data_IF_643744539413
#
_entry.id   IF_643744539413
#
_cell.length_a   1.000
_cell.length_b   1.000
_cell.length_c   1.000
_cell.angle_alpha   90.00
_cell.angle_beta   90.00
_cell.angle_gamma   90.00
#
_symmetry.space_group_name_H-M   'P 1'
#
loop_
_entity.id
_entity.type
_entity.pdbx_description
1 polymer ?
#
# COMPACT_ATOMS: atom_id res chain seq x y z
N UNK A 1 -10.33 -14.95 -8.65
CA UNK A 1 -10.45 -13.81 -6.88
C UNK A 1 -12.00 -12.51 -7.35
N UNK A 2 -11.48 -11.95 -8.93
CA UNK A 2 -13.25 -11.11 -8.95
C UNK A 2 -14.28 -11.70 -8.53
N UNK A 3 -14.83 -12.75 -8.97
CA UNK A 3 -15.83 -13.44 -8.51
C UNK A 3 -16.05 -13.38 -6.59
N UNK A 4 -14.97 -13.89 -6.21
CA UNK A 4 -15.30 -13.98 -4.50
C UNK A 4 -15.35 -11.95 -3.70
N UNK A 5 -14.82 -11.28 -4.51
CA UNK A 5 -14.67 -9.74 -4.51
C UNK A 5 -15.88 -9.10 -4.38
N UNK A 6 -16.48 -9.52 -5.84
CA UNK A 6 -17.82 -8.82 -6.23
C UNK A 6 -19.34 -9.69 -5.19
N UNK A 7 -18.85 -10.81 -4.59
CA UNK A 7 -19.82 -11.40 -3.45
C UNK A 7 -19.69 -11.25 -2.14
N UNK A 8 -18.24 -10.30 -2.02
CA UNK A 8 -18.65 -10.20 -0.13
C UNK A 8 -18.86 -8.62 -0.16
N UNK A 9 -18.43 -7.39 -1.38
CA UNK A 9 -18.81 -6.21 -1.64
C UNK A 9 -20.55 -5.84 -0.83
N UNK A 10 -21.62 -6.02 -1.88
CA UNK A 10 -22.46 -5.89 -0.93
C UNK A 10 -22.77 -6.36 0.39
N UNK A 11 -21.78 -7.21 1.00
CA UNK A 11 -22.07 -7.79 2.60
C UNK A 11 -21.88 -6.70 3.68
N UNK A 12 -20.84 -5.70 3.01
CA UNK A 12 -20.53 -4.76 3.67
C UNK A 12 -20.57 -3.44 3.93
N UNK A 13 -20.63 -2.59 5.15
CA UNK A 13 -20.61 -1.63 4.85
C UNK A 13 -19.93 -0.66 3.95
N UNK A 14 -20.57 0.53 3.37
CA UNK A 14 -19.93 1.02 2.37
C UNK A 14 -18.70 0.64 0.90
N UNK A 15 -19.26 -0.23 0.68
CA UNK A 15 -18.33 -1.39 -0.39
C UNK A 15 -17.63 -0.20 -1.33
N UNK A 16 -18.25 1.19 -1.85
CA UNK A 16 -17.11 1.98 -2.59
C UNK A 16 -16.23 2.08 -2.19
N UNK A 17 -15.57 2.22 -0.93
CA UNK A 17 -14.04 2.17 -0.09
C UNK A 17 -13.20 0.92 -0.85
N UNK A 18 -13.92 -0.20 -1.42
CA UNK A 18 -12.67 -1.25 -2.42
C UNK A 18 -12.91 -1.59 -3.55
N UNK A 19 -13.46 -0.38 -4.59
CA UNK A 19 -13.74 -0.17 -5.99
C UNK A 19 -12.78 0.01 -6.64
N UNK A 20 -12.20 1.54 -5.80
CA UNK A 20 -11.71 2.13 -7.59
C UNK A 20 -12.81 3.02 -7.83
N UNK A 21 -11.90 3.31 -8.80
CA UNK A 21 -12.76 4.47 -10.15
C UNK A 21 -13.08 6.24 -9.35
N UNK A 22 -12.13 6.16 -8.68
CA UNK A 22 -12.37 8.22 -8.13
C UNK A 22 -11.65 8.82 -9.49
N UNK A 23 -12.03 9.58 -9.58
CA UNK A 23 -11.48 11.16 -10.27
C UNK A 23 -10.63 11.32 -10.10
N UNK A 24 -9.70 11.38 -10.96
CA UNK A 24 -8.12 11.60 -11.13
C UNK A 24 -7.48 10.11 -10.60
N UNK A 25 -8.26 8.81 -10.15
CA UNK A 25 -6.94 7.94 -10.54
C UNK A 25 -6.22 7.10 -12.05
N UNK A 26 -5.17 6.91 -11.64
CA UNK A 26 -4.46 6.55 -12.85
C UNK A 26 -4.15 5.29 -12.77
N UNK A 27 -4.35 4.97 -14.11
CA UNK A 27 -4.25 3.58 -14.50
C UNK A 27 -2.98 3.03 -15.57
N UNK A 28 -2.26 2.33 -15.50
CA UNK A 28 -1.32 2.14 -16.51
C UNK A 28 -1.22 0.71 -16.80
N UNK A 29 -0.81 0.85 -17.84
CA UNK A 29 -0.84 -1.47 -18.48
C UNK A 29 0.57 -1.98 -17.44
N UNK A 30 -0.09 -2.83 -16.12
CA UNK A 30 0.61 -3.34 -16.07
C UNK A 30 2.31 -4.15 -16.46
N UNK A 31 1.62 -4.79 -17.47
CA UNK A 31 2.74 -5.12 -18.47
C UNK A 31 4.01 -4.35 -18.43
N UNK A 32 4.10 -2.78 -18.80
CA UNK A 32 4.70 -2.56 -19.58
C UNK A 32 5.59 -1.57 -18.20
N UNK A 33 5.10 -1.80 -17.15
CA UNK A 33 5.39 -1.15 -15.48
C UNK A 33 6.77 -1.78 -15.20
N UNK A 34 7.83 -1.27 -14.92
CA UNK A 34 9.36 -1.62 -14.44
C UNK A 34 8.85 -2.41 -12.73
N UNK A 35 8.10 -1.02 -12.01
CA UNK A 35 8.08 -1.03 -10.60
C UNK A 35 6.93 -1.03 -10.64
N UNK A 36 5.97 -1.67 -9.68
CA UNK A 36 4.77 -1.68 -9.01
C UNK A 36 4.57 -1.39 -7.26
N UNK A 37 3.93 -0.27 -7.09
CA UNK A 37 4.03 0.34 -5.80
C UNK A 37 2.64 0.22 -4.79
N UNK A 38 2.53 -0.75 -4.22
CA UNK A 38 1.12 -0.77 -3.25
C UNK A 38 1.28 0.23 -2.59
N UNK A 39 1.08 1.85 -2.75
CA UNK A 39 0.73 2.66 -1.13
C UNK A 39 -0.06 2.82 0.03
N UNK A 40 0.10 2.07 0.68
CA UNK A 40 -0.65 1.88 2.05
C UNK A 40 -0.72 2.92 2.70
N UNK A 41 -1.94 3.68 2.78
CA UNK A 41 -2.49 4.09 4.00
C UNK A 41 -3.15 3.32 5.06
N UNK A 42 -2.38 3.22 6.41
CA UNK A 42 -2.50 2.57 7.95
C UNK A 42 -4.01 3.20 8.36
N UNK A 43 -4.88 3.47 7.57
CA UNK A 43 -6.41 3.85 7.79
C UNK A 43 -7.00 3.63 7.46
N UNK A 44 -8.98 4.02 7.38
CA UNK A 44 -9.64 3.87 6.47
C UNK A 44 -9.71 4.48 5.08
N UNK A 45 -10.39 3.88 4.35
CA UNK A 45 -10.69 5.09 3.27
C UNK A 45 -10.50 6.79 2.79
N UNK A 46 -11.60 6.77 3.48
CA UNK A 46 -12.03 8.27 3.88
C UNK A 46 -10.76 9.18 4.82
N UNK A 47 -10.09 8.67 5.44
CA UNK A 47 -8.72 8.87 6.17
C UNK A 47 -7.80 9.33 5.32
N UNK A 48 -7.25 8.46 4.46
CA UNK A 48 -6.77 8.56 3.35
C UNK A 48 -6.64 9.34 2.37
N UNK A 49 -7.73 9.13 1.68
CA UNK A 49 -7.97 10.05 0.54
C UNK A 49 -8.23 11.61 1.15
N UNK A 50 -8.75 11.87 1.93
CA UNK A 50 -8.22 13.22 3.12
C UNK A 50 -6.95 13.68 3.65
N UNK A 51 -5.96 13.14 3.17
CA UNK A 51 -4.97 12.85 3.19
C UNK A 51 -3.92 13.78 2.35
N UNK A 52 -3.72 14.87 2.06
CA UNK A 52 -3.14 15.71 1.62
C UNK A 52 -1.42 15.07 0.54
N UNK A 53 -0.77 14.88 1.51
CA UNK A 53 0.60 14.15 1.72
C UNK A 53 0.45 12.67 0.80
N UNK A 54 -0.55 11.63 1.01
CA UNK A 54 -0.62 10.84 0.17
C UNK A 54 -1.05 10.87 -1.17
N UNK A 55 -1.67 12.02 -1.61
CA UNK A 55 -2.58 12.83 -2.44
C UNK A 55 -1.54 13.24 -3.76
N UNK A 56 -0.38 13.83 -3.15
CA UNK A 56 0.69 14.27 -3.27
C UNK A 56 1.53 13.24 -3.56
N UNK A 57 2.44 12.59 -3.09
CA UNK A 57 3.05 11.20 -3.55
C UNK A 57 2.35 10.38 -4.34
N UNK A 58 1.02 9.92 -3.95
CA UNK A 58 0.59 9.59 -5.36
C UNK A 58 0.69 9.99 -6.77
N UNK A 59 0.58 11.19 -6.92
CA UNK A 59 0.81 12.09 -8.49
C UNK A 59 1.81 11.54 -8.90
N UNK A 60 3.16 12.28 -7.48
CA UNK A 60 4.59 12.23 -8.18
C UNK A 60 5.14 10.66 -8.22
N UNK A 61 4.68 10.16 -7.62
CA UNK A 61 5.39 8.40 -8.18
C UNK A 61 4.37 7.99 -9.53
N UNK A 62 3.43 8.55 -10.13
CA UNK A 62 2.78 8.20 -11.22
C UNK A 62 3.51 8.80 -12.62
N UNK A 63 3.71 10.20 -11.63
CA UNK A 63 4.85 11.00 -12.95
C UNK A 63 5.68 10.56 -13.64
N UNK A 64 6.36 9.18 -12.69
CA UNK A 64 6.99 8.05 -13.90
C UNK A 64 6.77 7.28 -14.70
N UNK A 65 7.30 7.51 -15.79
CA UNK A 65 6.91 6.51 -16.40
C UNK A 65 6.37 5.21 -16.95
N UNK A 66 7.87 4.74 -15.83
CA UNK A 66 8.16 2.77 -15.87
C UNK A 66 7.46 2.53 -13.95
N UNK A 67 6.71 3.72 -13.34
CA UNK A 67 6.65 3.31 -12.45
C UNK A 67 4.70 3.21 -12.42
N UNK A 68 4.02 2.67 -11.37
CA UNK A 68 2.63 2.40 -11.44
C UNK A 68 2.32 2.28 -9.87
N UNK A 69 2.26 3.69 -9.19
CA UNK A 69 1.53 3.88 -7.98
C UNK A 69 0.10 3.37 -7.76
N UNK A 70 -0.57 2.62 -7.22
CA UNK A 70 -1.72 1.62 -6.65
C UNK A 70 -2.36 2.09 -5.08
N UNK A 71 -3.02 2.99 -4.70
CA UNK A 71 -3.57 2.97 -3.42
C UNK A 71 -4.51 2.01 -2.76
N UNK A 72 -3.74 1.69 -1.49
CA UNK A 72 -4.39 0.91 -0.58
C UNK A 72 -4.75 1.56 0.46
N UNK A 73 -5.71 1.04 1.03
CA UNK A 73 -6.43 1.74 2.87
C UNK A 73 -6.71 0.37 3.60
N UNK A 74 -6.41 0.80 5.07
CA UNK A 74 -7.04 -0.55 6.07
C UNK A 74 -8.10 -0.62 5.69
N UNK A 75 -8.47 -1.90 5.55
CA UNK A 75 -10.42 -2.49 5.86
C UNK A 75 -10.97 -2.27 7.01
N UNK A 76 -12.11 -1.59 6.70
CA UNK A 76 -12.22 -1.56 7.85
C UNK A 76 -13.34 -2.97 8.65
N UNK A 77 -13.50 -3.37 10.05
CA UNK A 77 -13.78 -4.57 10.51
C UNK A 77 -14.60 -5.94 9.89
N UNK A 78 -15.84 -4.94 9.35
CA UNK A 78 -16.69 -6.02 8.32
C UNK A 78 -16.36 -6.44 7.23
N UNK A 79 -15.43 -5.68 6.78
CA UNK A 79 -14.68 -6.46 5.38
C UNK A 79 -13.22 -6.79 5.48
N UNK A 80 -13.08 -6.88 6.62
CA UNK A 80 -11.25 -7.86 7.19
C UNK A 80 -12.53 -9.16 7.46
N UNK A 81 -13.28 -9.13 8.30
CA UNK A 81 -13.72 -10.28 8.75
C UNK A 81 -14.50 -11.04 7.11
N UNK A 82 -15.24 -10.34 6.53
CA UNK A 82 -15.50 -10.93 5.11
C UNK A 82 -14.13 -11.23 3.91
N UNK A 83 -12.88 -11.00 4.26
CA UNK A 83 -11.73 -11.05 3.32
C UNK A 83 -11.42 -12.52 4.59
N UNK A 84 -11.09 -12.36 5.83
CA UNK A 84 -10.87 -13.71 6.15
C UNK A 84 -11.47 -14.66 5.87
N UNK A 85 -12.62 -14.68 6.01
CA UNK A 85 -13.83 -16.13 6.27
C UNK A 85 -13.82 -16.20 4.64
N UNK A 86 -13.75 -15.55 3.39
CA UNK A 86 -13.09 -15.55 2.18
C UNK A 86 -12.07 -15.98 1.82
N UNK A 87 -10.66 -16.02 2.62
CA UNK A 87 -9.37 -16.40 2.14
C UNK A 87 -8.56 -15.39 0.69
N UNK A 88 -9.37 -14.16 1.01
CA UNK A 88 -8.85 -13.26 0.20
C UNK A 88 -7.85 -12.36 0.59
N UNK A 89 -6.91 -12.02 -0.06
CA UNK A 89 -5.86 -11.13 0.56
C UNK A 89 -6.25 -9.25 0.36
N UNK A 90 -5.61 -8.51 1.04
CA UNK A 90 -5.58 -7.27 1.04
C UNK A 90 -5.23 -7.13 -0.71
N UNK A 91 -5.94 -6.20 -1.17
CA UNK A 91 -5.71 -5.48 -2.71
C UNK A 91 -5.56 -3.93 -2.55
N UNK A 92 -5.00 -3.83 -3.78
CA UNK A 92 -5.20 -1.85 -4.43
C UNK A 92 -6.21 -1.79 -5.12
N UNK A 93 -6.63 -0.51 -5.10
CA UNK A 93 -7.68 -0.10 -5.58
C UNK A 93 -8.34 -0.03 -7.23
N UNK A 94 -6.97 0.47 -8.04
CA UNK A 94 -6.82 0.30 -9.42
C UNK A 94 -6.86 -0.58 -10.53
N UNK A 95 -5.78 -1.73 -9.36
CA UNK A 95 -5.87 -2.72 -10.48
C UNK A 95 -6.72 -3.58 -9.93
N UNK A 96 -6.87 -4.01 -8.49
CA UNK A 96 -7.53 -4.68 -7.72
C UNK A 96 -6.64 -6.27 -7.84
N UNK A 97 -5.46 -5.95 -7.74
CA UNK A 97 -4.41 -6.64 -7.66
C UNK A 97 -4.13 -6.92 -6.15
N UNK A 98 -3.84 -8.14 -5.60
CA UNK A 98 -3.33 -8.60 -4.24
C UNK A 98 -2.00 -7.38 -3.66
N UNK A 99 -2.28 -6.77 -2.67
CA UNK A 99 -0.61 -6.21 -2.30
C UNK A 99 0.46 -6.91 -2.54
N UNK A 100 0.47 -8.18 -2.02
CA UNK A 100 1.96 -9.35 -2.08
C UNK A 100 1.86 -9.58 -4.08
N UNK A 101 1.49 -8.94 -5.00
CA UNK A 101 1.80 -8.79 -6.77
C UNK A 101 2.50 -7.87 -6.53
N UNK A 102 2.61 -6.90 -5.41
CA UNK A 102 3.41 -5.18 -5.92
C UNK A 102 4.93 -5.93 -5.46
N UNK A 103 6.02 -5.03 -6.23
CA UNK A 103 7.20 -4.91 -6.01
C UNK A 103 7.70 -4.44 -4.71
N UNK A 104 6.78 -3.49 -4.47
CA UNK A 104 7.22 -2.22 -3.37
C UNK A 104 6.20 -2.03 -2.52
N UNK A 105 6.24 -1.89 -1.22
CA UNK A 105 5.21 -1.52 -0.02
C UNK A 105 5.17 -0.66 0.43
N UNK A 106 4.94 0.65 0.05
CA UNK A 106 5.54 2.09 0.86
C UNK A 106 3.97 2.24 1.80
N UNK A 107 4.59 2.49 3.12
CA UNK A 107 3.85 3.19 3.95
C UNK A 107 3.92 4.34 4.44
N UNK A 108 2.81 5.29 4.38
CA UNK A 108 3.25 6.70 5.25
C UNK A 108 2.58 6.93 6.42
N UNK A 109 3.13 7.05 7.28
CA UNK A 109 2.50 6.59 8.78
C UNK A 109 2.72 8.29 9.38
N UNK A 110 1.25 8.76 9.79
CA UNK A 110 1.20 10.30 10.22
C UNK A 110 0.84 9.91 11.90
N UNK A 111 1.33 8.93 12.86
CA UNK A 111 0.91 9.21 13.85
C UNK A 111 1.01 7.22 14.24
N UNK A 112 1.03 7.29 15.38
CA UNK A 112 2.05 5.93 16.04
C UNK A 112 0.91 4.81 16.59
N UNK A 113 -0.91 5.50 16.40
CA UNK A 113 -1.70 4.14 16.38
C UNK A 113 -2.17 3.64 15.52
N UNK A 114 -1.18 3.79 14.58
CA UNK A 114 -1.49 3.71 13.13
C UNK A 114 -1.22 2.33 12.95
N UNK A 115 0.19 2.19 13.94
CA UNK A 115 1.71 1.03 13.68
C UNK A 115 0.43 -0.09 13.63
N UNK A 116 -0.18 -0.56 14.70
CA UNK A 116 -0.92 -2.22 14.34
C UNK A 116 -1.70 -2.23 13.24
N UNK A 117 -2.17 -1.37 12.61
CA UNK A 117 -2.69 -1.25 11.36
C UNK A 117 -1.92 -1.96 10.08
N UNK A 118 -0.15 -1.15 10.50
CA UNK A 118 0.53 -1.54 9.48
C UNK A 118 1.03 -2.72 9.60
N UNK A 119 1.23 -3.71 10.75
CA UNK A 119 1.19 -5.37 10.67
C UNK A 119 0.21 -6.08 10.10
N UNK A 120 -1.32 -5.54 10.57
CA UNK A 120 -2.39 -6.51 10.64
C UNK A 120 -2.97 -6.02 8.69
N UNK A 121 -2.57 -5.13 7.90
CA UNK A 121 -2.69 -4.90 6.44
C UNK A 121 -1.20 -5.99 5.73
N UNK A 122 -0.11 -6.01 6.33
CA UNK A 122 1.08 -6.80 5.90
C UNK A 122 0.69 -7.86 6.17
N UNK A 123 -0.14 -8.25 7.42
CA UNK A 123 -0.80 -9.67 7.41
C UNK A 123 -1.75 -10.39 6.59
N UNK A 124 -2.75 -9.31 6.01
CA UNK A 124 -4.01 -9.71 5.31
C UNK A 124 -3.10 -9.75 3.58
N UNK A 125 -2.21 -8.74 3.73
CA UNK A 125 -1.55 -9.20 2.68
C UNK A 125 -0.90 -10.30 1.92
N UNK A 126 -0.84 -11.31 2.84
CA UNK A 126 0.15 -12.37 3.26
C UNK A 126 1.38 -12.58 2.46
N UNK A 127 1.95 -11.30 3.45
CA UNK A 127 3.30 -10.74 3.35
C UNK A 127 4.16 -11.46 4.43
N UNK A 128 5.11 -11.62 4.92
CA UNK A 128 6.26 -12.23 6.18
C UNK A 128 6.09 -10.59 7.24
N UNK A 129 5.54 -10.50 8.54
CA UNK A 129 5.67 -9.73 9.02
C UNK A 129 7.22 -9.00 9.18
N UNK A 130 8.00 -10.05 9.66
CA UNK A 130 9.63 -9.96 10.19
C UNK A 130 10.09 -9.53 8.80
N UNK A 131 11.04 -8.44 8.87
CA UNK A 131 12.09 -8.55 7.70
C UNK A 131 13.01 -9.49 7.36
N UNK A 132 13.61 -9.67 8.68
CA UNK A 132 14.24 -11.04 8.39
C UNK A 132 13.62 -12.60 7.66
N UNK A 133 12.22 -12.74 7.79
CA UNK A 133 11.63 -13.59 6.86
C UNK A 133 11.04 -12.96 5.08
N UNK A 134 11.46 -12.21 4.99
CA UNK A 134 11.28 -11.88 3.45
C UNK A 134 12.68 -11.76 3.27
N UNK A 135 12.84 -12.82 1.46
CA UNK A 135 13.96 -13.27 1.14
C UNK A 135 13.42 -12.24 -0.17
N UNK A 136 14.64 -11.35 -0.78
CA UNK A 136 15.10 -10.96 -2.15
C UNK A 136 14.44 -9.33 -2.03
N UNK A 137 14.15 -8.57 -2.98
CA UNK A 137 13.87 -7.45 -3.13
C UNK A 137 11.93 -7.27 -3.29
N UNK A 138 11.26 -8.46 -3.69
CA UNK A 138 10.12 -8.51 -3.85
C UNK A 138 9.21 -8.24 -2.66
N UNK A 139 8.12 -7.12 -2.67
CA UNK A 139 7.30 -6.93 -1.53
C UNK A 139 8.14 -5.91 -0.33
N UNK A 140 9.46 -5.71 -0.68
CA UNK A 140 10.30 -4.50 -0.09
C UNK A 140 9.13 -3.73 0.23
N UNK A 141 9.33 -3.65 2.14
CA UNK A 141 8.34 -2.70 2.85
C UNK A 141 8.89 -1.63 3.41
N UNK A 142 8.49 -0.45 3.14
CA UNK A 142 9.27 0.64 3.50
C UNK A 142 8.49 2.04 4.02
N UNK A 143 8.51 2.77 4.80
CA UNK A 143 7.70 3.68 5.48
C UNK A 143 8.35 5.16 5.66
N UNK A 144 7.63 6.17 5.55
CA UNK A 144 7.79 7.53 5.34
C UNK A 144 7.02 8.26 6.26
N UNK A 145 6.69 9.67 6.37
CA UNK A 145 6.19 10.34 7.40
C UNK A 145 6.57 10.36 8.50
N UNK A 146 5.89 11.44 9.35
CA UNK A 146 6.14 11.94 10.75
C UNK A 146 6.69 11.27 11.65
N UNK A 147 5.80 9.84 11.71
CA UNK A 147 6.40 8.94 12.76
C UNK A 147 7.92 8.20 12.09
N UNK A 148 8.00 8.18 11.32
CA UNK A 148 9.20 7.77 10.71
C UNK A 148 10.43 7.98 11.22
N UNK A 149 10.60 9.15 11.89
CA UNK A 149 11.61 9.83 12.74
C UNK A 149 11.89 9.07 14.00
N UNK A 150 10.82 7.86 14.48
CA UNK A 150 10.59 7.39 15.66
C UNK A 150 10.49 5.52 15.58
N UNK A 151 11.57 5.24 14.40
CA UNK A 151 11.60 4.10 13.72
C UNK A 151 11.64 2.75 14.45
N UNK A 152 12.25 2.56 15.68
CA UNK A 152 12.31 1.75 16.67
C UNK A 152 11.05 0.78 16.74
N UNK A 153 9.60 0.74 17.00
CA UNK A 153 8.51 0.34 17.01
C UNK A 153 8.23 -0.85 16.09
N UNK A 154 8.37 0.54 14.71
CA UNK A 154 8.45 -0.87 13.29
C UNK A 154 9.99 -1.50 12.82
N UNK A 155 11.12 -1.74 13.67
CA UNK A 155 12.42 -2.11 12.72
C UNK A 155 12.62 -3.13 12.35
N UNK A 156 12.04 -3.99 13.27
CA UNK A 156 11.86 -5.52 12.47
C UNK A 156 10.91 -6.31 11.85
N UNK A 157 9.78 -4.72 11.41
CA UNK A 157 8.75 -5.06 10.36
C UNK A 157 8.58 -4.44 8.61
N UNK A 158 9.84 -3.32 9.04
CA UNK A 158 10.11 -2.23 8.15
C UNK A 158 11.37 -2.43 7.64
N UNK A 159 11.41 -2.64 6.00
CA UNK A 159 12.94 -2.90 5.62
C UNK A 159 13.99 -1.44 5.83
N UNK A 160 13.34 -0.42 4.93
CA UNK A 160 14.26 0.88 5.35
C UNK A 160 12.42 2.15 5.85
N UNK A 161 13.14 3.15 6.28
CA UNK A 161 12.36 4.33 6.59
C UNK A 161 12.97 5.33 5.58
N UNK A 162 12.42 5.95 5.47
CA UNK A 162 12.48 7.38 4.58
C UNK A 162 12.45 8.61 5.34
N UNK A 163 13.05 9.36 5.51
CA UNK A 163 13.18 10.73 6.46
C UNK A 163 13.35 12.19 5.61
N UNK A 164 12.27 13.06 5.59
CA UNK A 164 12.51 14.27 5.25
C UNK A 164 11.45 14.30 4.32
N UNK A 165 11.74 15.33 3.15
CA UNK A 165 10.91 15.57 2.08
C UNK A 165 10.31 14.05 1.53
N UNK A 166 8.92 14.19 1.43
CA UNK A 166 8.82 12.60 0.90
C UNK A 166 9.14 12.37 -0.72
N UNK A 167 8.88 13.64 -1.43
CA UNK A 167 8.57 13.91 -2.94
C UNK A 167 9.78 13.78 -3.49
N UNK A 168 11.31 14.20 -2.98
CA UNK A 168 12.16 14.22 -3.74
C UNK A 168 12.77 12.77 -3.55
N UNK A 169 12.52 12.30 -2.26
CA UNK A 169 13.00 10.64 -1.73
C UNK A 169 12.18 9.93 -2.20
N UNK A 170 10.97 9.76 -2.26
CA UNK A 170 10.69 8.34 -3.12
C UNK A 170 10.97 8.51 -4.59
N UNK A 171 11.30 9.51 -4.98
CA UNK A 171 11.66 9.56 -6.87
C UNK A 171 13.06 8.77 -6.90
N UNK A 172 14.02 9.07 -6.08
CA UNK A 172 15.07 8.83 -5.60
C UNK A 172 15.20 7.39 -5.31
N UNK A 173 14.05 6.79 -3.93
CA UNK A 173 14.29 5.05 -4.40
C UNK A 173 13.81 4.51 -5.38
N UNK A 174 12.58 5.28 -5.70
CA UNK A 174 12.40 4.45 -7.31
C UNK A 174 13.03 4.78 -8.31
N UNK A 175 13.72 5.53 -8.69
CA UNK A 175 14.99 5.39 -9.47
C UNK A 175 16.11 4.15 -9.32
N UNK A 176 16.23 4.16 -7.73
CA UNK A 176 17.28 2.97 -7.57
C UNK A 176 16.49 1.98 -7.49
N UNK A 177 14.91 1.41 -7.42
CA UNK A 177 14.48 0.32 -7.44
C UNK A 177 14.55 -0.07 -8.86
N UNK A 178 14.57 0.93 -9.85
CA UNK A 178 14.57 0.93 -11.38
C UNK A 178 15.86 0.19 -12.18
N UNK A 179 16.98 0.20 -11.09
CA UNK A 179 18.53 -0.45 -11.49
C UNK A 179 18.74 -1.97 -10.88
N UNK A 180 18.28 -2.28 -9.94
CA UNK A 180 17.98 -3.23 -9.01
C UNK A 180 16.89 -4.48 -8.93
N UNK A 181 15.57 -3.98 -9.36
CA UNK A 181 14.73 -4.88 -9.88
C UNK A 181 14.56 -4.83 -11.02
#
# INVERSE_FOLDING_TARGET
MTDKKTRILPTVQKPARYTGGEWGEVRKNKGEMAVRVAFCFPDTYENGMSNVGMRILYGVMNQLPDVWCERVFAPWGDMEEAMVKNGLPLWALESQDPVKAFDMVAFTIGYEMSYSNILNMLRLSGIPLHTKDRKGLQNMVFAGGVCAFNPEPLADFVDFFSLGEGEDITVEILDLSLIHI
#
